data_IF_757501843002
#
_entry.id   IF_757501843002
#
_cell.length_a   1.000
_cell.length_b   1.000
_cell.length_c   1.000
_cell.angle_alpha   90.00
_cell.angle_beta   90.00
_cell.angle_gamma   90.00
#
_symmetry.space_group_name_H-M   'P 1'
#
loop_
_entity.id
_entity.type
_entity.pdbx_description
1 polymer ?
#
# COMPACT_ATOMS: atom_id res chain seq x y z
N UNK A 1 8.15 -20.61 -6.22
CA UNK A 1 7.11 -19.32 -6.74
C UNK A 1 7.32 -18.02 -5.83
N UNK A 2 7.28 -16.64 -6.24
CA UNK A 2 7.25 -15.60 -5.12
C UNK A 2 6.19 -15.57 -4.51
N UNK A 3 5.85 -15.51 -3.62
CA UNK A 3 5.02 -14.84 -2.40
C UNK A 3 4.99 -13.57 -2.25
N UNK A 4 3.50 -12.68 -2.40
CA UNK A 4 3.04 -11.08 -1.84
C UNK A 4 2.50 -11.29 -0.85
N UNK A 5 2.02 -10.45 0.20
CA UNK A 5 1.01 -10.08 0.93
C UNK A 5 0.41 -8.51 0.65
N UNK A 6 -0.63 -8.28 0.37
CA UNK A 6 -0.93 -6.55 0.10
C UNK A 6 -2.46 -6.76 0.99
N UNK A 7 -1.75 -5.05 1.46
CA UNK A 7 -3.06 -4.61 2.58
C UNK A 7 -3.88 -3.72 1.53
N UNK A 8 -4.97 -3.78 1.73
CA UNK A 8 -6.31 -3.03 1.25
C UNK A 8 -6.28 -3.12 -0.86
N UNK A 9 -6.27 -4.67 -0.97
CA UNK A 9 -5.47 -4.82 -2.10
C UNK A 9 -6.31 -5.48 -2.83
N UNK A 10 -8.02 -4.99 -2.25
CA UNK A 10 -8.79 -5.45 -3.05
C UNK A 10 -9.69 -4.58 -3.94
N UNK A 11 -8.98 -3.10 -3.75
CA UNK A 11 -9.44 -1.79 -4.46
C UNK A 11 -8.78 -1.08 -4.52
N UNK A 12 -8.85 -0.13 -5.10
CA UNK A 12 -7.75 1.13 -5.58
C UNK A 12 -6.41 0.74 -5.76
N UNK A 13 -5.40 1.63 -5.12
CA UNK A 13 -4.09 0.99 -5.60
C UNK A 13 -3.42 -0.15 -5.31
N UNK A 14 -3.95 -1.04 -4.14
CA UNK A 14 -3.63 -2.31 -3.69
C UNK A 14 -4.08 -3.34 -4.88
N UNK A 15 -5.62 -3.02 -5.33
CA UNK A 15 -6.13 -4.17 -6.81
C UNK A 15 -4.91 -3.66 -7.54
N UNK A 16 -4.35 -2.97 -7.83
CA UNK A 16 -3.41 -2.37 -9.03
C UNK A 16 -2.19 -3.48 -9.02
N UNK A 17 -1.68 -3.01 -7.70
CA UNK A 17 -0.64 -3.97 -7.46
C UNK A 17 -0.88 -5.13 -7.23
N UNK A 18 -2.04 -5.79 -6.67
CA UNK A 18 -2.34 -7.25 -6.62
C UNK A 18 -2.57 -7.49 -8.08
N UNK A 19 -3.01 -6.78 -8.85
CA UNK A 19 -3.32 -7.33 -10.53
C UNK A 19 -2.25 -7.48 -11.19
N UNK A 20 -0.97 -6.97 -10.95
CA UNK A 20 0.35 -6.66 -11.37
C UNK A 20 1.18 -7.89 -10.90
N UNK A 21 0.88 -8.40 -9.98
CA UNK A 21 1.89 -9.33 -9.12
C UNK A 21 1.33 -10.28 -9.82
N UNK A 22 -0.08 -10.52 -9.75
CA UNK A 22 -0.47 -12.10 -10.35
C UNK A 22 -0.14 -12.61 -11.79
N UNK A 23 -0.05 -11.31 -12.67
CA UNK A 23 0.23 -10.90 -14.25
C UNK A 23 1.72 -11.36 -14.44
N UNK A 24 2.65 -10.93 -12.93
CA UNK A 24 4.18 -11.52 -13.13
C UNK A 24 4.07 -12.96 -12.38
N UNK A 25 3.52 -13.51 -12.26
CA UNK A 25 3.06 -15.26 -11.92
C UNK A 25 3.30 -15.75 -10.54
N UNK A 26 3.27 -13.96 -9.31
CA UNK A 26 3.28 -14.13 -8.18
C UNK A 26 2.23 -15.02 -7.45
N UNK A 27 2.14 -15.46 -6.27
CA UNK A 27 0.83 -15.38 -5.63
C UNK A 27 0.62 -14.78 -4.63
N UNK A 28 -0.41 -14.19 -4.52
CA UNK A 28 -1.13 -12.95 -3.84
C UNK A 28 -2.11 -13.35 -2.78
N UNK A 29 -1.42 -12.84 -1.70
CA UNK A 29 -2.56 -12.59 -0.48
C UNK A 29 -2.87 -11.56 -0.09
N UNK A 30 -3.79 -11.25 -0.35
CA UNK A 30 -4.86 -9.74 -0.18
C UNK A 30 -5.65 -9.87 1.14
N UNK A 31 -5.34 -8.78 2.27
CA UNK A 31 -6.16 -8.48 3.47
C UNK A 31 -6.90 -7.23 2.76
N UNK A 32 -8.35 -7.13 3.13
CA UNK A 32 -9.15 -5.95 3.22
C UNK A 32 -10.52 -5.84 4.04
N UNK A 33 -10.98 -4.97 4.43
CA UNK A 33 -11.72 -5.11 5.38
C UNK A 33 -13.29 -5.10 4.79
N UNK A 34 -13.32 -4.37 3.46
CA UNK A 34 -14.21 -4.44 2.43
C UNK A 34 -14.71 -5.72 1.91
N UNK A 35 -15.64 -6.49 2.57
CA UNK A 35 -16.22 -7.93 1.95
C UNK A 35 -16.45 -7.97 0.89
N UNK A 36 -16.87 -6.78 0.05
CA UNK A 36 -18.00 -6.52 -1.26
C UNK A 36 -17.01 -6.70 -2.24
N UNK A 37 -15.29 -5.81 -1.90
CA UNK A 37 -14.10 -5.53 -2.82
C UNK A 37 -13.82 -6.85 -2.53
N UNK A 38 -13.53 -7.65 -1.36
CA UNK A 38 -13.47 -9.15 -1.22
C UNK A 38 -13.28 -9.83 -2.03
N UNK A 39 -14.76 -10.06 -2.20
CA UNK A 39 -16.02 -10.85 -3.31
C UNK A 39 -15.51 -10.29 -4.87
N UNK A 40 -15.73 -9.54 -4.64
CA UNK A 40 -15.28 -8.67 -6.08
C UNK A 40 -13.79 -8.93 -6.87
N UNK A 41 -13.01 -8.90 -6.41
CA UNK A 41 -11.71 -9.61 -6.72
C UNK A 41 -11.30 -10.61 -7.20
N UNK A 42 -12.14 -11.39 -6.36
CA UNK A 42 -11.91 -13.00 -6.26
C UNK A 42 -12.50 -13.08 -7.68
N UNK A 43 -13.63 -12.66 -8.19
CA UNK A 43 -14.56 -13.14 -9.40
C UNK A 43 -14.27 -12.76 -10.48
N UNK A 44 -13.05 -11.34 -10.56
CA UNK A 44 -12.72 -11.01 -11.28
C UNK A 44 -11.58 -11.40 -11.88
N UNK A 45 -10.89 -11.93 -10.74
CA UNK A 45 -9.62 -12.41 -10.86
C UNK A 45 -9.35 -14.08 -10.58
N UNK A 46 -10.36 -14.89 -10.91
CA UNK A 46 -10.42 -16.47 -10.84
C UNK A 46 -9.36 -16.85 -11.16
N UNK A 47 -8.50 -17.14 -9.69
CA UNK A 47 -6.97 -18.24 -10.33
C UNK A 47 -6.75 -18.51 -8.65
N UNK A 48 -6.16 -20.05 -8.88
CA UNK A 48 -5.58 -20.32 -7.24
C UNK A 48 -3.85 -19.81 -6.82
N UNK A 49 -3.88 -18.57 -7.80
CA UNK A 49 -2.61 -17.72 -7.33
C UNK A 49 -3.00 -16.76 -6.29
N UNK A 50 -4.39 -16.54 -6.07
CA UNK A 50 -5.11 -14.98 -4.99
C UNK A 50 -5.51 -16.18 -3.99
N UNK A 51 -5.24 -15.42 -3.02
CA UNK A 51 -6.22 -15.56 -1.80
C UNK A 51 -6.69 -14.26 -1.12
N UNK A 52 -7.82 -14.09 -1.27
CA UNK A 52 -8.53 -12.98 -0.42
C UNK A 52 -9.37 -13.06 0.29
N UNK A 53 -9.19 -12.28 1.54
CA UNK A 53 -9.27 -12.56 3.14
C UNK A 53 -9.84 -11.02 3.51
N UNK A 54 -11.11 -10.83 4.03
CA UNK A 54 -11.76 -10.43 4.71
C UNK A 54 -10.84 -9.95 6.32
N UNK A 55 -10.26 -8.39 6.22
CA UNK A 55 -9.86 -8.63 7.39
C UNK A 55 -9.30 -7.37 8.24
N UNK A 56 -9.66 -6.68 9.27
CA UNK A 56 -9.10 -5.39 9.50
C UNK A 56 -7.93 -5.59 9.88
N UNK A 57 -7.02 -4.43 9.59
CA UNK A 57 -5.33 -4.26 9.82
C UNK A 57 -5.30 -3.79 11.00
N UNK A 58 -6.11 -3.26 11.72
CA UNK A 58 -6.69 -2.71 13.11
C UNK A 58 -6.74 -3.39 14.05
N UNK A 59 -7.02 -4.52 14.01
CA UNK A 59 -7.57 -5.74 14.66
C UNK A 59 -6.40 -6.79 14.63
N UNK A 60 -5.84 -6.67 15.73
CA UNK A 60 -4.83 -7.98 16.20
C UNK A 60 -5.14 -9.08 15.64
N UNK A 61 -6.83 -9.36 16.31
CA UNK A 61 -7.12 -10.54 15.87
C UNK A 61 -6.89 -11.20 14.49
N UNK A 62 -7.84 -10.26 13.94
CA UNK A 62 -8.19 -10.16 12.53
C UNK A 62 -6.40 -10.70 12.00
N UNK A 63 -5.48 -9.93 12.12
CA UNK A 63 -4.11 -10.32 11.60
C UNK A 63 -3.45 -11.66 11.75
N UNK A 64 -3.47 -11.50 13.18
CA UNK A 64 -3.64 -12.88 13.70
C UNK A 64 -4.06 -14.14 12.81
N UNK A 65 -5.70 -14.63 12.75
CA UNK A 65 -6.11 -15.00 11.65
C UNK A 65 -5.80 -15.22 10.74
N UNK A 66 -5.44 -14.09 9.88
CA UNK A 66 -5.30 -14.10 8.71
C UNK A 66 -3.88 -14.56 8.18
N UNK A 67 -2.82 -14.07 9.10
CA UNK A 67 -1.56 -15.20 8.89
C UNK A 67 -1.68 -16.39 9.06
N UNK A 68 -2.33 -17.04 10.14
CA UNK A 68 -2.95 -18.31 10.11
C UNK A 68 -3.07 -18.86 8.42
N UNK A 69 -4.28 -18.28 7.90
CA UNK A 69 -4.70 -19.00 6.83
C UNK A 69 -3.62 -18.83 5.43
N UNK A 70 -3.18 -18.06 5.40
CA UNK A 70 -1.85 -17.57 4.56
C UNK A 70 -0.74 -18.52 4.70
N UNK A 71 -0.56 -18.84 6.05
CA UNK A 71 0.67 -20.10 6.35
C UNK A 71 0.01 -21.47 6.10
N UNK A 72 -1.68 -21.38 6.34
CA UNK A 72 -1.95 -22.88 5.47
C UNK A 72 -2.07 -23.11 4.33
N UNK A 73 -2.03 -21.53 3.32
CA UNK A 73 -2.22 -21.68 1.76
C UNK A 73 -0.86 -22.27 1.44
N UNK A 74 0.08 -21.88 1.85
CA UNK A 74 1.66 -21.76 1.37
C UNK A 74 2.06 -23.34 2.03
N UNK A 75 2.03 -23.81 2.84
CA UNK A 75 2.05 -25.18 3.32
C UNK A 75 1.14 -26.37 2.26
N UNK A 76 0.38 -26.00 2.15
CA UNK A 76 -0.65 -26.34 0.81
C UNK A 76 0.49 -26.38 -0.49
N UNK A 77 0.76 -25.58 -0.74
CA UNK A 77 1.54 -25.05 -2.62
C UNK A 77 2.62 -25.16 -2.88
N UNK A 78 3.84 -25.20 -1.94
CA UNK A 78 4.97 -24.52 -1.85
C UNK A 78 5.78 -25.57 -0.50
N UNK A 79 7.16 -26.11 -1.04
CA UNK A 79 8.25 -26.54 -0.40
C UNK A 79 8.55 -25.71 0.84
N UNK A 80 8.70 -24.27 0.67
CA UNK A 80 9.55 -22.89 1.29
C UNK A 80 8.73 -22.53 1.76
N UNK A 81 8.23 -22.92 2.98
CA UNK A 81 7.41 -21.40 3.80
C UNK A 81 7.80 -20.22 3.98
N UNK A 82 6.94 -19.07 3.88
CA UNK A 82 7.59 -17.58 4.22
C UNK A 82 6.51 -16.37 3.38
N UNK A 83 6.67 -15.54 3.33
CA UNK A 83 6.71 -14.67 1.62
C UNK A 83 7.77 -13.69 1.62
N UNK A 84 7.69 -13.56 0.33
CA UNK A 84 9.15 -12.33 -0.43
C UNK A 84 8.78 -10.84 -0.50
N UNK A 85 7.48 -10.82 -0.15
CA UNK A 85 6.76 -9.51 0.09
C UNK A 85 5.78 -9.06 1.20
N UNK A 86 6.06 -8.05 1.38
CA UNK A 86 4.79 -7.40 1.90
C UNK A 86 4.01 -5.81 1.67
N UNK A 87 3.34 -5.43 0.84
CA UNK A 87 3.25 -4.47 0.61
C UNK A 87 1.86 -3.61 1.71
N UNK A 88 2.72 -2.88 2.45
CA UNK A 88 1.65 -2.44 3.52
C UNK A 88 0.57 -0.96 2.77
N UNK A 89 -0.51 -1.22 2.32
CA UNK A 89 -0.84 -0.38 1.55
C UNK A 89 -2.70 0.42 2.28
N UNK A 90 -3.21 -0.35 2.82
CA UNK A 90 -4.23 -0.35 3.67
C UNK A 90 -4.20 1.12 4.41
N UNK A 91 -5.51 1.65 4.36
CA UNK A 91 -5.65 2.56 5.41
C UNK A 91 -7.16 4.02 4.60
N UNK A 92 -7.04 4.78 5.45
CA UNK A 92 -8.15 5.53 4.91
C UNK A 92 -7.76 6.51 3.90
N UNK A 93 -9.04 6.45 3.15
CA UNK A 93 -8.43 7.45 1.56
C UNK A 93 -8.19 8.82 1.75
N UNK A 94 -9.02 9.28 2.25
CA UNK A 94 -9.61 10.37 1.86
C UNK A 94 -8.87 11.14 2.90
N UNK A 95 -7.73 12.01 2.41
CA UNK A 95 -6.99 12.93 3.58
C UNK A 95 -7.62 14.17 4.04
N UNK A 96 -8.47 14.82 3.93
CA UNK A 96 -9.50 15.81 4.39
C UNK A 96 -9.71 16.01 5.82
N UNK A 97 -9.24 15.86 6.83
CA UNK A 97 -9.79 15.98 7.94
C UNK A 97 -10.43 16.85 8.85
N UNK A 98 -10.25 18.31 7.75
CA UNK A 98 -11.61 19.68 8.27
C UNK A 98 -10.52 20.65 9.49
N UNK A 99 -11.03 21.31 9.73
CA UNK A 99 -10.09 22.10 10.32
C UNK A 99 -9.96 21.98 11.77
N UNK A 100 -8.21 22.25 12.30
CA UNK A 100 -7.39 21.30 13.64
C UNK A 100 -8.12 21.95 14.90
N UNK A 101 -8.90 23.03 14.69
CA UNK A 101 -9.63 23.18 16.11
C UNK A 101 -10.94 22.44 15.78
N UNK A 102 -11.50 21.79 15.16
CA UNK A 102 -12.95 20.88 15.07
C UNK A 102 -12.66 19.41 15.34
N UNK A 103 -10.96 18.98 14.86
CA UNK A 103 -11.02 17.67 14.36
C UNK A 103 -11.14 17.00 16.32
N UNK A 104 -12.39 16.24 15.92
CA UNK A 104 -12.48 15.26 17.08
C UNK A 104 -11.60 14.25 17.66
N UNK A 105 -10.93 13.65 18.56
CA UNK A 105 -9.87 12.86 18.82
C UNK A 105 -9.88 11.88 18.55
N UNK A 106 -11.42 11.15 18.30
CA UNK A 106 -11.77 9.96 17.78
C UNK A 106 -11.26 9.64 16.42
N UNK A 107 -11.70 10.77 15.39
CA UNK A 107 -11.35 11.04 13.75
C UNK A 107 -9.80 11.45 13.94
N UNK A 108 -9.24 11.74 14.60
CA UNK A 108 -8.03 11.72 14.87
C UNK A 108 -6.73 10.48 14.82
N UNK A 109 -7.32 9.30 15.31
CA UNK A 109 -6.63 7.95 15.74
C UNK A 109 -7.68 7.34 15.13
N UNK A 110 -8.64 7.29 14.31
CA UNK A 110 -9.15 6.81 13.32
C UNK A 110 -7.42 6.81 12.07
N UNK A 111 -7.32 7.50 11.34
CA UNK A 111 -6.21 7.88 10.99
C UNK A 111 -4.82 7.41 11.17
N UNK A 112 -4.38 7.30 12.59
CA UNK A 112 -3.70 6.91 12.91
C UNK A 112 -3.47 5.24 13.06
N UNK A 113 -4.60 5.14 13.66
CA UNK A 113 -5.20 3.18 13.35
C UNK A 113 -4.78 2.88 12.25
N UNK A 114 -5.64 2.95 11.35
CA UNK A 114 -5.49 2.49 9.80
C UNK A 114 -4.26 2.57 9.28
N UNK A 115 -3.45 3.69 9.31
CA UNK A 115 -2.21 3.89 8.85
C UNK A 115 -1.19 3.36 9.60
N UNK A 116 -0.62 3.62 10.74
CA UNK A 116 0.23 3.41 11.50
C UNK A 116 0.72 2.34 12.65
N UNK A 117 -0.97 2.29 13.30
CA UNK A 117 -1.02 1.05 13.65
C UNK A 117 -1.28 -0.48 13.19
N UNK A 118 -1.83 -0.37 11.95
CA UNK A 118 -2.16 -1.51 11.07
C UNK A 118 -1.00 -1.80 10.42
N UNK A 119 0.07 -1.04 9.63
CA UNK A 119 0.99 -1.10 9.08
C UNK A 119 1.83 -1.59 10.28
N UNK A 120 2.37 -1.23 11.69
CA UNK A 120 2.65 -2.07 12.66
C UNK A 120 2.44 -3.56 13.09
N UNK A 121 1.26 -3.88 12.86
CA UNK A 121 0.25 -4.99 13.16
C UNK A 121 0.99 -5.90 11.93
N UNK A 122 0.49 -5.43 11.14
CA UNK A 122 1.17 -6.40 9.50
C UNK A 122 2.96 -6.59 9.73
N UNK A 123 3.83 -5.59 9.43
CA UNK A 123 5.09 -5.82 9.97
C UNK A 123 5.39 -6.68 11.16
N UNK A 124 4.66 -6.69 12.18
CA UNK A 124 5.14 -7.65 13.35
C UNK A 124 5.06 -9.15 13.18
N UNK A 125 3.78 -9.21 12.68
CA UNK A 125 3.37 -10.40 11.79
C UNK A 125 4.40 -11.18 10.70
N UNK A 126 4.57 -10.16 9.89
CA UNK A 126 5.02 -10.75 8.65
C UNK A 126 6.54 -10.94 8.87
N UNK A 127 7.25 -10.29 9.84
CA UNK A 127 8.62 -10.30 10.04
C UNK A 127 9.82 -12.08 10.31
N UNK A 128 8.41 -12.31 10.89
CA UNK A 128 9.09 -14.13 11.31
C UNK A 128 9.44 -15.07 9.59
N UNK A 129 8.55 -15.18 8.98
CA UNK A 129 7.97 -15.59 8.03
C UNK A 129 8.95 -14.36 6.26
N UNK A 130 8.82 -13.16 6.35
CA UNK A 130 9.65 -12.45 5.42
C UNK A 130 11.17 -12.76 5.61
N UNK A 131 11.97 -12.97 7.11
CA UNK A 131 13.34 -13.17 6.92
C UNK A 131 13.47 -14.99 6.24
N UNK A 132 12.35 -16.14 6.11
CA UNK A 132 12.64 -17.08 5.70
C UNK A 132 13.08 -17.03 4.46
N UNK A 133 13.18 -16.15 3.80
CA UNK A 133 12.70 -15.79 2.05
C UNK A 133 13.77 -14.74 1.95
N UNK A 134 14.38 -13.76 3.00
CA UNK A 134 15.04 -12.42 3.20
C UNK A 134 14.18 -11.31 1.84
N UNK A 135 12.92 -11.15 2.49
CA UNK A 135 12.16 -10.80 1.31
C UNK A 135 12.10 -9.17 1.86
N UNK A 136 11.35 -8.51 1.38
CA UNK A 136 11.01 -7.24 1.16
C UNK A 136 9.54 -6.58 1.83
N UNK A 137 9.75 -5.58 2.21
CA UNK A 137 8.76 -4.67 2.70
C UNK A 137 8.31 -3.08 2.16
N UNK A 138 7.43 -2.79 1.67
CA UNK A 138 6.75 -1.55 1.23
C UNK A 138 5.45 -0.95 1.12
N UNK A 139 6.23 0.10 1.98
CA UNK A 139 4.70 1.02 2.70
C UNK A 139 4.74 2.03 2.05
N UNK A 140 3.43 1.95 1.79
CA UNK A 140 2.85 2.95 1.36
C UNK A 140 2.74 4.38 1.68
N UNK A 141 3.15 5.30 1.76
CA UNK A 141 3.31 6.61 2.00
C UNK A 141 2.77 8.13 1.44
N UNK A 142 2.70 9.03 1.67
CA UNK A 142 2.38 9.68 0.47
C UNK A 142 2.81 11.08 0.38
N UNK A 143 2.92 11.73 -1.03
CA UNK A 143 4.14 13.38 -0.49
C UNK A 143 3.44 14.02 0.29
N UNK A 144 2.07 13.92 0.95
CA UNK A 144 0.95 14.62 1.92
C UNK A 144 2.33 14.48 3.31
N UNK A 145 3.11 13.33 3.74
CA UNK A 145 4.20 13.69 4.52
C UNK A 145 5.38 14.79 4.62
N UNK A 146 5.49 14.93 2.96
CA UNK A 146 6.63 16.52 2.78
C UNK A 146 5.96 17.59 2.62
N UNK A 147 4.58 17.64 1.97
CA UNK A 147 3.59 18.52 1.52
C UNK A 147 2.34 18.49 1.78
N UNK A 148 1.99 19.33 2.11
CA UNK A 148 0.40 19.20 2.29
C UNK A 148 -0.66 20.48 1.87
N UNK A 149 -1.76 20.01 1.59
CA UNK A 149 -2.93 20.83 1.55
C UNK A 149 -3.85 21.41 2.92
N UNK A 150 -4.48 22.67 2.93
CA UNK A 150 -4.80 22.67 4.82
C UNK A 150 -6.09 21.70 4.39
N UNK A 151 -6.29 21.35 6.40
CA UNK A 151 -7.09 20.39 6.55
C UNK A 151 -6.57 18.91 6.53
N UNK A 152 -5.26 18.69 6.51
CA UNK A 152 -5.06 17.47 5.85
C UNK A 152 -4.12 17.01 7.52
N UNK A 153 -4.03 17.49 8.58
CA UNK A 153 -3.34 17.57 9.32
C UNK A 153 -3.02 15.93 9.59
N UNK A 154 -4.29 15.58 10.44
CA UNK A 154 -4.05 14.06 10.40
C UNK A 154 -3.51 12.93 9.90
N UNK A 155 -4.17 12.91 8.11
CA UNK A 155 -3.36 11.95 7.40
C UNK A 155 -2.07 12.83 7.43
N UNK A 156 -1.45 13.64 7.27
CA UNK A 156 -0.21 13.85 7.00
C UNK A 156 0.43 13.64 7.97
N UNK A 157 0.78 13.37 9.62
CA UNK A 157 0.84 13.21 10.47
C UNK A 157 0.87 11.71 10.13
N UNK A 158 -0.11 10.96 9.95
CA UNK A 158 0.31 9.64 9.99
C UNK A 158 1.25 8.64 8.76
N UNK A 159 1.00 9.40 7.83
CA UNK A 159 2.11 9.64 6.60
C UNK A 159 3.74 9.95 6.98
N UNK A 160 3.99 10.50 7.72
CA UNK A 160 5.34 11.64 7.94
C UNK A 160 5.36 10.24 9.39
N UNK A 161 4.52 9.66 9.88
CA UNK A 161 4.91 8.62 10.63
C UNK A 161 5.42 6.94 10.12
N UNK A 162 4.69 6.67 8.75
CA UNK A 162 5.22 5.74 8.22
C UNK A 162 6.41 5.98 7.16
N UNK A 163 6.84 6.73 7.03
CA UNK A 163 7.97 7.91 7.01
C UNK A 163 9.69 7.29 7.44
N UNK A 164 9.31 7.81 8.98
CA UNK A 164 10.21 7.36 9.69
C UNK A 164 10.20 5.85 10.52
N UNK A 165 8.68 5.22 10.14
CA UNK A 165 8.82 3.75 10.51
C UNK A 165 10.02 2.87 9.35
N UNK A 166 9.86 3.43 8.28
CA UNK A 166 10.40 2.93 6.70
C UNK A 166 11.60 2.82 7.61
N UNK A 167 12.71 3.88 7.63
CA UNK A 167 14.41 4.12 7.94
C UNK A 167 14.16 2.79 8.74
N UNK A 168 13.41 3.23 10.57
CA UNK A 168 13.45 2.13 11.15
C UNK A 168 13.79 0.96 11.47
N UNK A 169 12.93 0.70 10.70
CA UNK A 169 12.76 -0.73 10.26
C UNK A 169 13.84 -1.21 9.60
N UNK A 170 13.95 -0.54 8.47
CA UNK A 170 15.02 -0.90 7.47
C UNK A 170 16.50 -1.09 8.51
N UNK A 171 16.71 0.18 9.30
CA UNK A 171 18.07 -0.93 10.42
C UNK A 171 17.80 -1.82 10.83
N UNK A 172 16.35 -2.24 12.05
CA UNK A 172 16.26 -3.47 13.06
C UNK A 172 16.13 -4.32 11.98
N UNK A 173 15.99 -4.58 11.14
CA UNK A 173 15.99 -5.88 10.18
C UNK A 173 16.37 -5.54 9.14
N UNK A 174 17.71 -4.93 8.84
CA UNK A 174 18.88 -5.68 7.91
C UNK A 174 19.66 -6.31 8.37
N UNK A 175 20.48 -7.42 8.16
CA UNK A 175 20.98 -7.69 6.20
C UNK A 175 19.72 -8.31 5.85
N UNK A 176 18.04 -9.10 6.76
CA UNK A 176 17.46 -10.01 6.23
C UNK A 176 16.60 -9.38 5.45
N UNK A 177 15.97 -8.24 6.15
CA UNK A 177 14.89 -7.89 5.15
C UNK A 177 14.95 -6.39 4.57
N UNK A 178 14.52 -5.81 3.57
CA UNK A 178 14.41 -4.57 3.23
C UNK A 178 13.29 -4.18 3.20
N UNK A 179 13.54 -2.57 3.35
CA UNK A 179 12.22 -1.93 3.57
C UNK A 179 12.52 -0.91 3.06
N UNK A 180 11.52 -0.63 2.08
CA UNK A 180 11.49 1.00 1.30
C UNK A 180 10.03 1.85 1.36
N UNK A 181 9.68 2.87 1.21
CA UNK A 181 8.27 3.84 1.16
C UNK A 181 8.69 4.19 -0.09
N UNK A 182 7.30 4.35 -0.83
CA UNK A 182 6.67 4.92 -1.73
C UNK A 182 5.61 6.24 -1.31
N UNK A 183 6.63 7.21 -1.60
CA UNK A 183 5.67 8.80 -1.77
C UNK A 183 4.60 9.01 -2.70
N UNK A 184 3.78 8.32 -2.73
CA UNK A 184 3.02 8.21 -3.90
C UNK A 184 2.04 9.74 -4.17
N UNK A 185 1.78 10.08 -4.99
CA UNK A 185 0.84 11.24 -5.31
C UNK A 185 -0.36 11.45 -5.70
N UNK A 186 -1.15 12.56 -6.43
CA UNK A 186 -2.65 11.78 -6.62
C UNK A 186 -2.32 10.53 -7.76
N UNK A 187 -2.72 9.48 -7.38
CA UNK A 187 -3.88 8.46 -8.19
C UNK A 187 -4.55 8.31 -7.98
N UNK A 188 -5.40 7.72 -9.83
CA UNK A 188 -7.01 7.86 -9.80
C UNK A 188 -7.25 6.23 -9.66
N UNK A 189 -8.26 6.17 -8.45
CA UNK A 189 -8.44 5.00 -8.55
C UNK A 189 -10.25 4.49 -8.35
N UNK A 190 -10.73 6.46 -8.66
CA UNK A 190 -11.83 5.07 -9.55
C UNK A 190 -12.54 4.23 -10.29
N UNK A 191 -12.02 4.21 -10.83
CA UNK A 191 -12.31 2.84 -12.04
C UNK A 191 -11.55 1.47 -11.41
N UNK A 192 -10.70 1.62 -10.08
CA UNK A 192 -10.09 0.09 -10.07
C UNK A 192 -11.25 0.05 -7.86
N UNK A 193 -12.13 1.01 -8.12
CA UNK A 193 -12.99 1.02 -6.83
C UNK A 193 -13.79 -0.57 -7.28
N UNK A 194 -15.10 -1.36 -6.05
CA UNK A 194 -15.45 -2.11 -6.26
C UNK A 194 -16.31 -1.75 -7.03
N UNK A 195 -17.27 -3.07 -7.45
CA UNK A 195 -18.28 -2.90 -8.73
C UNK A 195 -19.54 -1.69 -8.44
N UNK A 196 -19.96 -1.87 -7.90
CA UNK A 196 -20.81 -0.59 -7.41
C UNK A 196 -20.54 0.69 -7.26
N UNK A 197 -19.52 0.81 -6.98
CA UNK A 197 -19.19 2.14 -7.23
C UNK A 197 -18.03 2.51 -8.08
N UNK A 198 -17.92 1.60 -9.15
CA UNK A 198 -16.90 1.96 -10.04
C UNK A 198 -17.43 3.05 -10.83
N UNK A 199 -15.91 4.52 -11.24
CA UNK A 199 -17.04 5.10 -11.97
C UNK A 199 -15.76 5.29 -13.20
N UNK A 200 -15.69 5.58 -14.80
CA UNK A 200 -15.05 5.77 -15.58
C UNK A 200 -14.68 7.73 -15.18
N UNK A 201 -13.55 7.58 -15.58
CA UNK A 201 -12.92 9.19 -15.26
C UNK A 201 -12.37 9.74 -16.38
N UNK A 202 -12.82 11.10 -16.58
CA UNK A 202 -12.55 11.95 -17.66
C UNK A 202 -11.49 13.09 -16.55
N UNK A 203 -10.47 13.13 -16.70
CA UNK A 203 -9.49 13.98 -16.48
C UNK A 203 -9.70 15.39 -16.82
N UNK A 204 -9.49 16.50 -16.30
CA UNK A 204 -9.43 18.38 -17.41
C UNK A 204 -8.00 18.62 -17.47
N UNK A 205 -7.94 19.30 -17.83
CA UNK A 205 -6.68 20.03 -19.07
C UNK A 205 -5.90 20.21 -17.61
N UNK A 206 -6.40 20.92 -16.93
CA UNK A 206 -5.77 21.20 -15.37
C UNK A 206 -4.99 20.09 -14.47
N UNK A 207 -6.41 19.69 -14.68
CA UNK A 207 -5.64 17.84 -13.78
C UNK A 207 -4.19 17.59 -14.17
N UNK A 208 -3.99 17.36 -15.89
CA UNK A 208 -3.09 16.65 -16.33
C UNK A 208 -1.62 17.68 -15.88
N UNK A 209 -2.10 19.07 -16.13
CA UNK A 209 -0.71 19.88 -16.40
C UNK A 209 -0.08 20.11 -14.63
N UNK A 210 -0.77 19.81 -13.58
CA UNK A 210 -0.29 19.62 -12.61
C UNK A 210 0.84 18.81 -12.23
N UNK A 211 0.59 17.46 -13.42
CA UNK A 211 1.75 16.74 -13.41
C UNK A 211 2.69 16.77 -14.60
N UNK A 212 4.18 17.45 -14.35
CA UNK A 212 5.30 17.18 -15.44
C UNK A 212 4.79 16.23 -16.71
N UNK A 213 4.67 15.09 -16.10
CA UNK A 213 4.42 13.95 -16.89
C UNK A 213 3.73 14.05 -17.95
N UNK A 214 2.62 14.87 -17.60
CA UNK A 214 1.34 15.84 -18.82
C UNK A 214 0.37 14.69 -18.23
N UNK A 215 -0.25 13.84 -17.32
CA UNK A 215 -0.86 12.90 -17.26
C UNK A 215 -1.56 12.77 -15.40
N UNK A 216 -2.35 12.32 -15.25
CA UNK A 216 -3.06 11.89 -13.93
C UNK A 216 -2.18 10.59 -13.64
N UNK A 217 -1.91 10.18 -12.42
CA UNK A 217 -1.18 8.41 -12.60
C UNK A 217 -2.03 7.32 -11.90
N UNK A 218 -2.05 6.46 -12.06
CA UNK A 218 -3.02 5.10 -12.38
C UNK A 218 -2.21 3.99 -11.56
N UNK A 219 -2.89 3.07 -10.71
CA UNK A 219 -2.16 2.36 -9.63
C UNK A 219 -1.47 1.40 -10.65
N UNK A 220 -0.93 0.98 -11.40
CA UNK A 220 -0.21 0.69 -12.64
C UNK A 220 1.19 1.51 -11.99
N UNK A 221 1.20 2.57 -12.35
CA UNK A 221 2.60 3.61 -12.00
C UNK A 221 3.03 3.02 -10.31
N UNK A 222 1.94 2.67 -9.54
CA UNK A 222 2.66 2.68 -7.90
C UNK A 222 3.20 1.03 -8.26
N UNK A 223 2.08 0.14 -8.90
CA UNK A 223 2.85 -1.24 -8.92
C UNK A 223 3.93 -1.55 -9.65
N UNK A 224 4.52 -0.85 -10.82
CA UNK A 224 5.82 -1.09 -11.54
C UNK A 224 6.87 -0.55 -10.42
N UNK A 225 6.52 0.64 -9.48
CA UNK A 225 7.55 0.68 -8.67
C UNK A 225 7.45 -0.65 -7.60
N UNK A 226 6.45 -0.87 -7.19
CA UNK A 226 6.42 -2.01 -5.81
C UNK A 226 6.94 -3.59 -6.60
N UNK A 227 6.99 -3.99 -7.97
CA UNK A 227 7.55 -4.80 -8.28
C UNK A 227 8.89 -4.48 -8.41
N UNK A 228 9.67 -3.68 -9.20
CA UNK A 228 10.88 -3.02 -8.82
C UNK A 228 11.76 -3.18 -7.28
N UNK A 229 10.97 -2.35 -6.17
CA UNK A 229 11.30 -2.63 -5.13
C UNK A 229 11.65 -4.00 -4.23
N UNK A 230 10.52 -5.00 -5.08
CA UNK A 230 10.01 -6.45 -4.91
C UNK A 230 11.51 -7.63 -5.57
N UNK A 231 12.14 -6.70 -6.93
CA UNK A 231 13.25 -7.23 -7.61
C UNK A 231 14.62 -7.38 -6.75
N UNK A 232 15.46 -8.68 -7.54
CA UNK A 232 16.61 -8.14 -6.91
C UNK A 232 17.54 -6.68 -7.65
N UNK A 233 17.29 -6.36 -8.62
CA UNK A 233 17.76 -5.25 -9.24
C UNK A 233 17.81 -4.33 -7.78
N UNK A 234 16.86 -4.52 -7.36
CA UNK A 234 16.24 -3.13 -5.92
C UNK A 234 17.36 -3.96 -4.60
N UNK A 235 18.61 -4.66 -4.90
CA UNK A 235 18.84 -5.66 -3.80
C UNK A 235 19.86 -4.47 -2.59
N UNK A 236 20.45 -3.33 -3.15
CA UNK A 236 21.33 -2.53 -2.38
C UNK A 236 20.36 -0.81 -1.54
N UNK A 237 18.92 -1.24 -2.18
CA UNK A 237 18.01 -0.04 -1.79
C UNK A 237 16.96 -0.66 -0.89
N UNK A 238 17.46 0.08 1.10
CA UNK A 238 16.40 0.12 1.84
C UNK A 238 16.47 1.27 2.66
N UNK A 239 15.41 1.36 3.36
CA UNK A 239 15.33 2.70 3.89
C UNK A 239 14.83 3.99 3.28
N UNK A 240 14.78 4.00 1.89
CA UNK A 240 14.33 4.95 1.02
C UNK A 240 12.92 5.39 1.06
N UNK A 241 12.74 6.60 0.81
CA UNK A 241 11.19 7.15 0.57
C UNK A 241 11.05 7.79 -1.06
N UNK A 242 10.60 6.87 -1.70
CA UNK A 242 10.70 7.07 -3.23
C UNK A 242 9.08 7.71 -3.55
N UNK A 243 9.72 8.79 -4.34
CA UNK A 243 8.31 9.50 -4.50
C UNK A 243 7.87 9.25 -6.37
N UNK A 244 6.99 8.69 -5.92
CA UNK A 244 5.87 8.39 -7.32
C UNK A 244 4.72 9.24 -7.72
N UNK A 245 4.77 10.77 -8.09
CA UNK A 245 4.25 11.32 -8.31
C UNK A 245 3.89 12.22 -9.39
N UNK A 246 4.33 11.90 -10.47
CA UNK A 246 4.53 12.29 -11.84
C UNK A 246 5.43 13.92 -11.75
N UNK A 247 6.11 14.04 -10.82
CA UNK A 247 6.93 15.12 -11.04
C UNK A 247 6.11 16.59 -10.18
N UNK A 248 4.86 16.38 -9.63
CA UNK A 248 4.12 17.13 -8.90
C UNK A 248 4.67 17.71 -7.77
N UNK A 249 5.53 17.33 -6.78
CA UNK A 249 6.47 17.79 -5.60
C UNK A 249 7.94 18.20 -6.34
N UNK A 250 7.99 18.54 -7.54
CA UNK A 250 9.21 19.36 -7.86
C UNK A 250 8.89 20.67 -9.04
N UNK A 251 7.62 20.68 -9.53
CA UNK A 251 6.86 21.47 -10.08
C UNK A 251 7.15 22.95 -9.05
N UNK A 252 7.48 24.23 -9.64
CA UNK A 252 7.40 25.37 -8.92
C UNK A 252 6.32 26.19 -9.37
N UNK A 253 5.91 26.71 -8.20
CA UNK A 253 4.42 27.21 -8.30
C UNK A 253 3.96 28.79 -8.16
N UNK A 254 5.18 29.03 -8.91
CA UNK A 254 5.66 30.82 -8.73
C UNK A 254 4.35 31.54 -10.14
N UNK A 255 3.71 32.37 -9.83
CA UNK A 255 2.92 32.87 -10.84
C UNK A 255 3.32 34.22 -11.37
N UNK A 256 4.01 33.56 -13.14
CA UNK A 256 4.23 34.53 -14.18
C UNK A 256 3.50 35.42 -14.98
#
# INVERSE_FOLDING_TARGET
MKIALVTGGAQGIGKGITQALLTQSWKVAVLDQDAEAVRDLSDEMPTNKLMAIRADVTSERDVEMAFDKIAAWNKATEEVEGIDLLVSNAGLADPVSGPIEKLELKKWQAWQDSHVTGAFLMVRAAVPILRQRKGAIVIMASIRAIQSEPDTEAYAAAKGALCALTHALAISLGPDIRVNAILRGWIETRPWAKAQVREAVEHRPIDREQHPVGRVSEPSDIAATVLFLASEGAGFITGQQITVDGGMTRKMIDAH
#
